data_IF_689332538751
#
_entry.id   IF_689332538751
#
_cell.length_a   1.000
_cell.length_b   1.000
_cell.length_c   1.000
_cell.angle_alpha   90.00
_cell.angle_beta   90.00
_cell.angle_gamma   90.00
#
_symmetry.space_group_name_H-M   'P 1'
#
loop_
_entity.id
_entity.type
_entity.pdbx_description
1 polymer ?
#
# COMPACT_ATOMS: atom_id res chain seq x y z
N UNK A 1 4.31 -8.15 -18.41
CA UNK A 1 3.56 -9.33 -17.28
C UNK A 1 1.62 -9.21 -17.45
N UNK A 2 0.76 -10.24 -17.71
CA UNK A 2 -0.71 -9.89 -17.58
C UNK A 2 -0.98 -9.89 -16.30
N UNK A 3 -1.34 -9.30 -15.42
CA UNK A 3 -2.19 -9.40 -14.14
C UNK A 3 -3.48 -9.69 -14.17
N UNK A 4 -3.94 -10.55 -13.44
CA UNK A 4 -5.43 -10.49 -13.18
C UNK A 4 -6.03 -9.41 -12.44
N UNK A 5 -7.46 -9.38 -13.06
CA UNK A 5 -8.07 -8.22 -12.85
C UNK A 5 -9.60 -8.47 -12.30
N UNK A 6 -9.93 -8.05 -11.63
CA UNK A 6 -11.45 -7.93 -11.81
C UNK A 6 -11.90 -6.63 -11.46
N UNK A 7 -13.19 -6.19 -11.77
CA UNK A 7 -13.94 -5.22 -12.33
C UNK A 7 -15.43 -4.76 -11.13
N UNK A 8 -15.47 -3.97 -10.17
CA UNK A 8 -16.80 -4.29 -9.66
C UNK A 8 -17.57 -3.13 -9.94
N UNK A 9 -18.62 -3.15 -10.17
CA UNK A 9 -19.61 -1.87 -10.54
C UNK A 9 -20.01 -1.45 -8.96
N UNK A 10 -19.90 0.22 -8.89
CA UNK A 10 -20.70 0.44 -8.16
C UNK A 10 -21.93 1.80 -8.52
N UNK A 11 -22.38 2.80 -7.87
CA UNK A 11 -23.59 3.32 -8.29
C UNK A 11 -22.93 4.84 -8.89
N UNK A 12 -21.83 4.49 -8.82
CA UNK A 12 -20.90 6.35 -9.40
C UNK A 12 -19.78 5.54 -10.25
N UNK A 13 -18.79 4.37 -9.85
CA UNK A 13 -17.93 4.28 -11.00
C UNK A 13 -17.62 2.63 -10.88
N UNK A 14 -16.59 2.06 -11.21
CA UNK A 14 -15.94 0.95 -11.08
C UNK A 14 -14.83 0.64 -10.33
N UNK A 15 -14.93 -0.07 -9.31
CA UNK A 15 -13.76 -0.49 -8.47
C UNK A 15 -12.92 -1.62 -9.30
N UNK A 16 -11.69 -0.98 -9.54
CA UNK A 16 -10.96 -1.91 -10.82
C UNK A 16 -9.72 -2.50 -9.34
N UNK A 17 -9.56 -4.30 -9.17
CA UNK A 17 -8.47 -5.00 -8.76
C UNK A 17 -7.63 -5.16 -9.53
N UNK A 18 -6.69 -5.00 -8.87
CA UNK A 18 -5.29 -5.87 -10.13
C UNK A 18 -4.73 -6.62 -9.02
N UNK A 19 -4.73 -8.03 -9.40
CA UNK A 19 -3.98 -8.55 -8.49
C UNK A 19 -2.20 -9.25 -8.65
N UNK A 20 -1.47 -8.72 -7.95
CA UNK A 20 0.00 -8.67 -8.18
C UNK A 20 0.46 -10.18 -7.96
N UNK A 21 -0.04 -10.96 -6.62
CA UNK A 21 0.50 -11.81 -6.15
C UNK A 21 0.74 -11.80 -4.99
N UNK A 22 0.04 -12.96 -3.84
CA UNK A 22 0.20 -13.22 -2.23
C UNK A 22 -1.10 -12.10 -1.62
N UNK A 23 -0.48 -11.67 -1.13
CA UNK A 23 -1.77 -10.80 -0.74
C UNK A 23 -1.76 -9.07 -1.46
N UNK A 24 -0.65 -9.08 -2.04
CA UNK A 24 -0.78 -7.82 -2.94
C UNK A 24 -1.49 -7.47 -3.85
N UNK A 25 -2.47 -6.34 -3.80
CA UNK A 25 -3.40 -5.64 -5.02
C UNK A 25 -3.29 -4.54 -5.09
N UNK A 26 -3.27 -4.21 -6.48
CA UNK A 26 -3.93 -2.66 -7.07
C UNK A 26 -5.35 -2.29 -6.58
N UNK A 27 -5.78 -1.74 -6.22
CA UNK A 27 -7.11 -0.79 -6.08
C UNK A 27 -6.99 0.46 -6.85
N UNK A 28 -8.25 0.15 -7.60
CA UNK A 28 -8.51 1.52 -8.68
C UNK A 28 -9.91 1.80 -8.10
N UNK A 29 -10.12 2.96 -7.82
CA UNK A 29 -11.42 3.61 -7.97
C UNK A 29 -10.93 5.38 -8.15
N UNK A 30 -12.10 5.63 -9.14
CA UNK A 30 -11.67 7.56 -9.97
C UNK A 30 -10.47 7.41 -10.26
N UNK A 31 -9.94 8.65 -9.52
CA UNK A 31 -8.92 8.72 -9.64
C UNK A 31 -7.31 8.54 -8.66
N UNK A 32 -8.07 7.58 -7.87
CA UNK A 32 -7.08 7.14 -6.78
C UNK A 32 -6.46 5.77 -6.60
N UNK A 33 -5.43 5.35 -6.72
CA UNK A 33 -4.89 4.18 -6.20
C UNK A 33 -4.11 3.51 -5.02
N UNK A 34 -4.95 2.88 -4.52
CA UNK A 34 -5.26 2.18 -3.23
C UNK A 34 -3.96 0.96 -3.63
N UNK A 35 -2.88 0.52 -3.02
CA UNK A 35 -1.91 -0.40 -2.81
C UNK A 35 -2.03 -1.35 -1.04
N UNK A 36 -2.36 -2.84 -1.89
CA UNK A 36 -2.47 -3.31 -0.21
C UNK A 36 -1.11 -4.41 -0.44
N UNK A 37 -0.32 -4.39 0.40
CA UNK A 37 0.66 -5.10 0.98
C UNK A 37 1.55 -5.64 -0.01
N UNK A 38 2.36 -3.92 -0.50
CA UNK A 38 3.67 -4.25 -1.40
C UNK A 38 4.78 -5.26 -1.42
N UNK A 39 4.83 -6.01 -2.03
CA UNK A 39 6.59 -6.61 -2.06
C UNK A 39 6.97 -6.81 -3.32
N UNK A 40 8.24 -5.94 -2.94
CA UNK A 40 9.34 -5.99 -4.51
C UNK A 40 9.40 -7.53 -5.13
N UNK A 41 9.36 -8.49 -5.06
CA UNK A 41 9.30 -9.78 -5.15
C UNK A 41 8.54 -9.76 -5.99
N UNK A 42 7.44 -9.41 -6.31
CA UNK A 42 6.22 -9.69 -6.90
C UNK A 42 6.11 -8.94 -8.41
N UNK A 43 7.10 -8.17 -9.06
CA UNK A 43 6.61 -7.43 -10.03
C UNK A 43 7.50 -6.21 -10.16
N UNK A 44 7.69 -5.79 -11.19
CA UNK A 44 8.56 -4.77 -11.76
C UNK A 44 8.15 -3.49 -11.44
N UNK A 45 7.99 -3.32 -9.99
CA UNK A 45 7.42 -1.71 -9.37
C UNK A 45 7.49 -0.58 -9.81
N UNK A 46 8.53 -0.05 -10.47
CA UNK A 46 8.89 1.19 -11.61
C UNK A 46 8.07 1.30 -12.96
N UNK A 47 7.40 0.31 -13.23
CA UNK A 47 6.32 0.49 -14.26
C UNK A 47 4.64 0.35 -13.53
N UNK A 48 4.75 0.21 -12.33
CA UNK A 48 2.95 0.50 -11.47
C UNK A 48 2.91 1.85 -11.10
N UNK A 49 1.74 2.17 -11.10
CA UNK A 49 0.92 3.13 -10.54
C UNK A 49 1.50 3.52 -9.54
N UNK A 50 1.94 4.93 -9.38
CA UNK A 50 1.96 5.48 -7.59
C UNK A 50 1.03 5.55 -6.96
N UNK A 51 0.73 5.08 -5.41
CA UNK A 51 -0.32 4.78 -4.83
C UNK A 51 -0.68 6.22 -4.24
N UNK A 52 -1.81 6.84 -4.36
CA UNK A 52 -2.34 7.82 -3.12
C UNK A 52 -2.88 7.40 -1.89
N UNK A 53 -2.99 6.05 -1.29
CA UNK A 53 -2.47 5.31 -0.24
C UNK A 53 -2.36 3.91 0.00
N UNK A 54 -1.16 3.59 0.87
CA UNK A 54 -0.57 2.58 1.00
C UNK A 54 -1.41 1.77 2.48
N UNK A 55 -2.37 0.49 2.15
CA UNK A 55 -2.68 -0.69 2.97
C UNK A 55 -1.57 -1.65 3.00
N UNK A 56 -1.34 -1.56 4.63
CA UNK A 56 -0.46 -2.76 5.28
C UNK A 56 -0.98 -3.45 6.21
N UNK A 57 -1.68 -4.71 6.38
CA UNK A 57 -1.95 -5.37 7.02
C UNK A 57 -1.49 -5.98 8.28
N UNK A 58 0.04 -6.78 7.94
CA UNK A 58 0.43 -7.21 9.10
C UNK A 58 2.22 -6.69 8.93
N UNK A 59 2.76 -7.16 9.83
CA UNK A 59 4.36 -6.94 10.15
C UNK A 59 5.78 -7.92 8.95
N UNK A 60 4.54 -8.92 8.40
CA UNK A 60 5.35 -9.98 8.06
C UNK A 60 6.35 -8.97 6.93
N UNK A 61 7.60 -9.59 6.04
CA UNK A 61 8.55 -8.79 5.39
C UNK A 61 7.89 -9.01 4.06
N UNK A 62 7.08 -10.00 3.51
CA UNK A 62 6.15 -10.31 2.50
C UNK A 62 4.69 -9.55 2.27
N UNK A 63 4.71 -8.47 3.64
CA UNK A 63 3.33 -7.66 3.71
C UNK A 63 3.99 -5.91 3.64
N UNK A 64 5.36 -6.02 4.88
CA UNK A 64 5.76 -4.68 4.80
C UNK A 64 7.11 -4.79 4.28
N UNK A 65 6.98 -4.47 2.90
CA UNK A 65 8.30 -4.29 1.95
C UNK A 65 8.45 -2.69 2.13
N UNK A 66 9.00 -1.94 2.82
CA UNK A 66 9.59 -0.38 3.14
C UNK A 66 10.10 -0.24 1.71
N UNK A 67 10.93 -1.14 0.77
CA UNK A 67 11.75 -0.57 -0.92
C UNK A 67 10.15 -0.74 -1.77
N UNK A 68 9.35 -1.48 -1.48
CA UNK A 68 8.46 -1.61 -2.54
C UNK A 68 7.61 0.00 -2.05
N UNK A 69 7.20 0.05 -1.00
CA UNK A 69 6.31 1.21 -0.39
C UNK A 69 7.14 2.51 -1.02
N UNK A 70 8.52 2.74 -0.47
CA UNK A 70 9.37 3.74 -1.29
C UNK A 70 9.07 4.07 -3.13
N UNK A 71 9.32 2.96 -3.78
CA UNK A 71 9.03 3.13 -5.16
C UNK A 71 7.72 3.72 -5.48
N UNK A 72 6.55 3.29 -4.51
CA UNK A 72 5.50 3.65 -4.91
C UNK A 72 4.51 4.88 -4.30
N UNK A 73 5.33 5.24 -3.34
CA UNK A 73 4.50 6.68 -2.76
C UNK A 73 4.49 7.68 -3.82
N UNK A 74 3.41 8.42 -3.89
CA UNK A 74 3.07 9.70 -4.88
C UNK A 74 3.14 10.99 -3.49
N UNK A 75 3.87 12.01 -3.62
CA UNK A 75 4.22 12.63 -2.60
C UNK A 75 3.09 12.88 -1.36
N UNK A 76 2.49 13.63 -1.81
CA UNK A 76 1.11 13.23 -0.18
C UNK A 76 0.69 11.80 0.18
N UNK A 77 1.28 11.02 -0.25
CA UNK A 77 0.78 9.28 0.04
C UNK A 77 0.49 9.16 1.26
N UNK A 78 -0.71 8.30 1.46
CA UNK A 78 -0.71 8.30 3.06
C UNK A 78 -0.73 6.53 3.17
N UNK A 79 -0.12 6.26 4.15
CA UNK A 79 -0.01 4.92 4.86
C UNK A 79 -0.89 4.47 6.03
N UNK A 80 -1.75 3.56 5.97
CA UNK A 80 -2.28 3.23 6.91
C UNK A 80 -1.64 1.49 7.43
N UNK A 81 -1.73 1.03 8.35
CA UNK A 81 -1.26 0.35 9.16
C UNK A 81 -1.89 -0.31 10.18
N UNK A 82 -1.31 -1.59 10.29
CA UNK A 82 -2.25 -2.09 11.86
C UNK A 82 -0.74 -1.89 12.55
N UNK A 83 -1.28 -1.91 14.27
CA UNK A 83 0.18 -1.53 15.26
C UNK A 83 0.98 -2.46 15.37
N UNK A 84 0.92 -3.91 15.09
CA UNK A 84 1.90 -4.85 15.05
C UNK A 84 2.67 -4.80 13.64
N UNK A 85 2.67 -4.14 12.77
CA UNK A 85 3.36 -3.60 11.66
C UNK A 85 4.47 -2.65 12.63
N UNK A 86 4.33 -2.15 13.98
CA UNK A 86 5.13 -1.18 14.64
C UNK A 86 5.62 -1.80 15.77
N UNK A 87 5.02 -2.87 15.94
CA UNK A 87 5.76 -3.75 17.50
C UNK A 87 4.63 -3.41 18.26
N UNK A 88 4.81 -3.38 19.73
CA UNK A 88 3.90 -3.40 21.31
C UNK A 88 4.05 -1.73 20.79
N UNK A 89 4.85 -1.03 20.91
CA UNK A 89 4.71 0.53 21.75
C UNK A 89 5.71 1.35 20.86
N UNK A 90 6.25 1.15 19.68
CA UNK A 90 6.74 2.71 19.03
C UNK A 90 7.03 2.93 17.65
N UNK A 91 5.76 3.80 17.45
CA UNK A 91 5.71 4.43 16.12
C UNK A 91 6.57 5.33 15.54
N UNK A 92 7.33 5.54 16.38
CA UNK A 92 8.45 6.57 15.75
C UNK A 92 9.60 5.73 15.07
N UNK A 93 9.66 4.66 14.61
CA UNK A 93 10.62 4.23 13.69
C UNK A 93 10.44 4.12 12.04
N UNK A 94 8.53 3.97 11.93
CA UNK A 94 8.49 4.66 10.55
C UNK A 94 8.38 5.90 10.07
N UNK A 95 7.89 6.44 11.08
CA UNK A 95 8.12 7.96 11.08
C UNK A 95 9.49 8.29 10.53
N UNK A 96 10.55 7.43 11.47
CA UNK A 96 12.06 8.21 11.22
C UNK A 96 12.41 7.36 9.89
N UNK A 97 12.07 6.09 9.54
CA UNK A 97 12.25 5.87 8.22
C UNK A 97 12.07 6.37 6.75
N UNK A 98 10.90 7.11 7.25
CA UNK A 98 10.27 7.57 5.89
C UNK A 98 10.59 9.56 6.05
N UNK A 99 10.97 10.11 7.36
CA UNK A 99 10.99 11.07 7.68
C UNK A 99 11.18 12.35 6.44
N UNK A 100 12.25 12.05 5.69
CA UNK A 100 12.57 13.01 4.41
C UNK A 100 11.44 12.33 3.22
N UNK A 101 10.57 11.64 3.60
CA UNK A 101 8.89 11.28 2.70
C UNK A 101 8.13 12.39 2.39
N UNK A 102 7.39 12.62 1.61
CA UNK A 102 5.87 13.76 2.06
C UNK A 102 4.40 12.59 2.38
N UNK A 103 5.33 11.82 3.54
CA UNK A 103 3.71 10.61 3.59
C UNK A 103 3.43 11.21 5.11
N UNK A 104 1.88 10.82 4.91
CA UNK A 104 1.61 11.22 6.45
C UNK A 104 0.81 9.76 6.69
N UNK A 105 1.61 9.18 7.74
CA UNK A 105 1.28 7.55 8.28
C UNK A 105 0.17 7.88 9.59
N UNK A 106 -0.93 7.32 9.31
CA UNK A 106 -1.64 7.26 10.29
C UNK A 106 -1.95 5.45 10.71
N UNK A 107 -1.95 5.59 12.21
CA UNK A 107 -2.35 4.26 12.68
C UNK A 107 -3.91 3.88 13.27
N UNK A 108 -4.02 3.04 12.69
CA UNK A 108 -5.83 2.79 13.26
C UNK A 108 -5.54 1.17 14.11
N UNK A 109 -6.27 1.44 15.21
CA UNK A 109 -6.91 -0.17 15.70
C UNK A 109 -8.00 -0.63 15.03
N UNK A 110 -7.63 -1.06 14.38
CA UNK A 110 -8.69 -1.84 13.22
C UNK A 110 -8.77 -3.19 14.58
N UNK A 111 -10.10 -2.94 15.11
CA UNK A 111 -11.09 -3.84 15.85
C UNK A 111 -11.60 -4.69 15.59
#
# INVERSE_FOLDING_TARGET
MKFEKDRIPTNSNTIDITFIGHGTLIIKYDNTIILVDPWSKLADYSNLPAADLILITHEHPDHLDTSAIKMLHKGTCRIICTRSCFGKTDTSRLTTLLRDSEIDVRIRNMS
#
